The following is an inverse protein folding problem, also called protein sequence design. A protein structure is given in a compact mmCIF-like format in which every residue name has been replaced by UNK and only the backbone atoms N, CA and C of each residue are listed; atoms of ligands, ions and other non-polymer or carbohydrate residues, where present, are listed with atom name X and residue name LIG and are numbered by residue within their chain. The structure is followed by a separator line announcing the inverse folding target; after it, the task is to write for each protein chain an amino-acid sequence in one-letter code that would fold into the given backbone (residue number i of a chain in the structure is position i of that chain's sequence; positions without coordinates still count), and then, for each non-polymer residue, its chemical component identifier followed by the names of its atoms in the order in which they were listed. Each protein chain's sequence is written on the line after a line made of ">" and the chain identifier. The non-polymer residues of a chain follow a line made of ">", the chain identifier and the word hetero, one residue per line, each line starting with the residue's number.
data_IF_760890750376
#
_entry.id   IF_760890750376
#
_cell.length_a   1.000
_cell.length_b   1.000
_cell.length_c   1.000
_cell.angle_alpha   90.00
_cell.angle_beta   90.00
_cell.angle_gamma   90.00
#
_symmetry.space_group_name_H-M   'P 1'
#
loop_
_entity.id
_entity.type
_entity.pdbx_description
1 polymer ?
#
# COMPACT_ATOMS: atom_id res chain seq x y z
N UNK A 1 -21.77 -1.93 21.52
CA UNK A 1 -21.70 -2.97 21.29
C UNK A 1 -22.94 -3.14 20.57
N UNK A 2 -22.64 -3.70 19.15
CA UNK A 2 -22.70 -4.26 18.11
C UNK A 2 -24.09 -4.97 18.47
N UNK A 3 -24.67 -5.80 17.85
CA UNK A 3 -25.77 -6.69 18.22
C UNK A 3 -25.07 -7.66 18.98
N UNK A 4 -25.26 -8.46 20.41
CA UNK A 4 -24.60 -9.48 21.01
C UNK A 4 -24.87 -10.61 20.61
N UNK A 5 -25.50 -11.17 19.30
CA UNK A 5 -25.72 -12.55 18.82
C UNK A 5 -25.30 -11.98 16.94
N UNK A 6 -25.39 -11.11 16.56
CA UNK A 6 -25.30 -10.18 15.71
C UNK A 6 -23.71 -11.01 14.53
N UNK A 7 -22.90 -11.46 14.78
CA UNK A 7 -21.50 -12.43 14.21
C UNK A 7 -22.46 -13.90 13.86
N UNK A 8 -23.31 -14.27 14.84
CA UNK A 8 -24.19 -15.58 14.39
C UNK A 8 -25.72 -15.38 13.46
N UNK A 9 -26.19 -13.99 13.37
CA UNK A 9 -27.16 -13.95 12.24
C UNK A 9 -26.98 -13.48 11.52
N UNK A 10 -25.54 -12.94 10.85
CA UNK A 10 -25.37 -11.88 9.84
C UNK A 10 -24.04 -12.72 9.15
N UNK A 11 -24.04 -13.02 8.03
CA UNK A 11 -22.59 -13.36 7.40
C UNK A 11 -21.86 -12.38 7.34
N UNK A 12 -20.22 -12.53 7.06
CA UNK A 12 -19.52 -11.38 6.44
C UNK A 12 -19.92 -11.41 5.11
N UNK A 13 -20.07 -10.03 4.75
CA UNK A 13 -19.78 -9.54 3.09
C UNK A 13 -19.09 -8.34 3.04
N UNK A 14 -18.19 -8.59 2.21
CA UNK A 14 -17.45 -7.82 1.51
C UNK A 14 -18.20 -7.15 0.42
N UNK A 15 -17.39 -5.41 0.00
CA UNK A 15 -17.94 -4.77 -0.95
C UNK A 15 -17.90 -5.73 -1.71
N UNK A 16 -18.76 -5.52 -3.31
CA UNK A 16 -18.57 -5.78 -4.33
C UNK A 16 -17.50 -5.59 -5.49
N UNK A 17 -16.38 -6.46 -6.43
CA UNK A 17 -15.92 -5.76 -7.21
C UNK A 17 -16.54 -6.12 -8.09
N UNK A 18 -16.17 -5.25 -8.84
CA UNK A 18 -16.42 -4.86 -10.49
C UNK A 18 -15.83 -5.71 -11.40
N UNK A 19 -16.49 -6.29 -12.09
CA UNK A 19 -16.28 -7.54 -12.56
C UNK A 19 -14.77 -7.63 -13.05
N UNK A 20 -13.33 -8.26 -13.60
CA UNK A 20 -12.58 -8.33 -13.44
C UNK A 20 -12.07 -8.08 -15.22
N UNK A 21 -12.69 -9.11 -15.74
CA UNK A 21 -12.66 -8.04 -17.58
C UNK A 21 -13.27 -6.88 -17.93
N UNK A 22 -14.17 -6.05 -16.83
CA UNK A 22 -14.77 -4.87 -17.28
C UNK A 22 -14.05 -4.32 -16.76
N UNK A 23 -13.28 -4.10 -15.18
CA UNK A 23 -12.17 -3.09 -14.75
C UNK A 23 -10.68 -2.82 -15.28
N UNK A 24 -10.31 -3.90 -15.86
CA UNK A 24 -9.44 -3.76 -16.65
C UNK A 24 -8.75 -2.77 -17.74
N UNK A 25 -10.48 -2.16 -18.42
CA UNK A 25 -10.72 -1.52 -19.49
C UNK A 25 -10.62 0.06 -18.61
N UNK A 26 -10.64 -0.02 -17.61
CA UNK A 26 -10.87 1.81 -16.96
C UNK A 26 -9.45 1.69 -15.96
N UNK A 27 -9.16 3.17 -15.00
CA UNK A 27 -8.39 3.22 -14.50
C UNK A 27 -9.46 3.67 -12.68
N UNK A 28 -10.36 3.26 -12.66
CA UNK A 28 -11.67 3.69 -11.46
C UNK A 28 -10.87 2.81 -10.74
N UNK A 29 -11.67 3.05 -9.44
CA UNK A 29 -11.24 2.12 -8.25
C UNK A 29 -12.67 0.97 -8.32
N UNK A 30 -11.86 -0.31 -8.53
CA UNK A 30 -12.65 -1.38 -8.11
C UNK A 30 -13.75 -2.32 -7.56
N UNK A 31 -13.52 -1.32 -6.30
CA UNK A 31 -14.43 -2.00 -5.49
C UNK A 31 -16.12 -0.63 -5.69
N UNK A 32 -17.43 -1.90 -5.50
CA UNK A 32 -18.79 -0.89 -5.27
C UNK A 32 -18.89 -0.45 -3.91
N UNK A 33 -19.57 0.79 -3.89
CA UNK A 33 -19.95 1.15 -2.48
C UNK A 33 -21.35 0.12 -1.55
N UNK A 34 -20.73 -0.23 -0.43
CA UNK A 34 -21.37 -1.32 -0.01
C UNK A 34 -22.93 -0.68 0.59
N UNK A 35 -24.25 -1.51 0.66
CA UNK A 35 -25.21 -0.17 0.58
C UNK A 35 -25.46 0.06 2.37
N UNK A 36 -25.94 0.81 2.87
CA UNK A 36 -25.89 1.44 4.27
C UNK A 36 -26.44 0.06 5.03
N UNK A 37 -27.55 -0.35 4.72
CA UNK A 37 -27.88 -1.81 5.34
C UNK A 37 -26.93 -2.74 6.03
N UNK A 38 -26.54 -3.48 4.65
CA UNK A 38 -25.77 -4.30 4.56
C UNK A 38 -24.12 -3.97 5.57
N UNK A 39 -23.91 -2.28 5.91
CA UNK A 39 -22.67 -1.66 6.55
C UNK A 39 -23.51 -2.02 7.95
N UNK A 40 -24.54 -1.66 8.58
CA UNK A 40 -24.70 -2.01 9.41
C UNK A 40 -25.01 -3.59 10.30
N UNK A 41 -25.34 -4.17 8.95
CA UNK A 41 -25.15 -5.78 9.46
C UNK A 41 -24.13 -5.87 9.53
N UNK A 42 -23.19 -5.52 8.97
CA UNK A 42 -21.53 -5.82 9.11
C UNK A 42 -21.26 -5.15 10.88
N UNK A 43 -21.67 -4.03 11.33
CA UNK A 43 -21.41 -3.14 12.13
C UNK A 43 -21.85 -4.40 13.63
N UNK A 44 -22.93 -4.77 13.13
CA UNK A 44 -23.77 -5.50 14.28
C UNK A 44 -22.84 -7.37 14.53
N UNK A 45 -22.09 -7.39 13.64
CA UNK A 45 -21.33 -8.84 13.70
C UNK A 45 -19.91 -8.29 15.49
N UNK A 46 -19.93 -7.52 15.21
CA UNK A 46 -18.94 -7.22 16.28
C UNK A 46 -19.03 -7.65 17.79
N UNK A 47 -18.45 -8.24 18.50
CA UNK A 47 -18.76 -8.85 20.00
C UNK A 47 -18.74 -7.92 20.79
N UNK A 48 -17.65 -6.35 20.76
CA UNK A 48 -17.48 -5.49 21.80
C UNK A 48 -16.42 -6.25 22.96
N UNK A 49 -15.43 -6.86 22.27
CA UNK A 49 -14.61 -7.64 23.17
C UNK A 49 -13.83 -6.81 24.13
N UNK A 50 -14.29 -7.16 25.41
CA UNK A 50 -13.50 -6.42 26.56
C UNK A 50 -11.84 -6.46 26.51
N UNK A 51 -11.06 -7.36 25.67
CA UNK A 51 -10.05 -7.13 25.38
C UNK A 51 -9.81 -7.47 23.83
N UNK A 52 -9.84 -6.17 23.12
CA UNK A 52 -9.83 -6.08 21.51
C UNK A 52 -8.60 -6.57 20.72
N UNK A 53 -8.49 -7.67 20.67
CA UNK A 53 -7.40 -8.17 19.81
C UNK A 53 -7.55 -6.96 18.63
N UNK A 54 -8.27 -6.69 17.79
CA UNK A 54 -8.35 -5.62 16.81
C UNK A 54 -7.79 -4.38 16.84
N UNK A 55 -7.02 -3.79 18.42
CA UNK A 55 -7.10 -2.84 18.69
C UNK A 55 -5.37 -3.00 19.10
N UNK A 56 -4.71 -3.66 19.39
CA UNK A 56 -3.70 -4.33 19.93
C UNK A 56 -2.12 -3.53 19.44
N UNK A 57 -2.12 -3.34 18.11
CA UNK A 57 -1.35 -3.48 17.20
C UNK A 57 0.50 -3.33 17.70
N UNK A 58 0.59 -4.44 18.54
CA UNK A 58 2.15 -5.16 19.20
C UNK A 58 2.04 -6.22 18.29
N UNK A 59 3.52 -6.73 18.48
CA UNK A 59 4.25 -7.65 18.05
C UNK A 59 4.30 -8.58 19.61
N UNK A 60 3.12 -9.88 18.71
CA UNK A 60 2.81 -11.14 20.26
C UNK A 60 3.97 -11.82 20.34
N UNK A 61 4.88 -12.22 19.49
CA UNK A 61 5.76 -12.65 20.28
C UNK A 61 7.30 -12.75 19.68
N UNK A 62 8.58 -12.83 19.64
CA UNK A 62 10.09 -12.73 19.31
C UNK A 62 10.18 -12.82 17.48
N UNK A 63 10.34 -12.07 16.69
CA UNK A 63 10.35 -12.58 15.75
C UNK A 63 8.98 -11.93 14.66
N UNK A 64 7.51 -11.65 15.43
CA UNK A 64 6.43 -12.06 14.71
C UNK A 64 5.93 -10.93 13.75
N UNK A 65 4.91 -11.21 13.22
CA UNK A 65 4.09 -10.49 12.53
C UNK A 65 2.89 -9.64 13.56
N UNK A 66 2.97 -8.63 13.11
CA UNK A 66 1.82 -7.42 13.99
C UNK A 66 0.78 -7.91 13.93
N UNK A 67 -0.27 -8.18 15.26
CA UNK A 67 -1.42 -8.21 15.44
C UNK A 67 -1.99 -6.89 15.54
N UNK A 68 -3.46 -6.93 15.01
CA UNK A 68 -4.53 -5.75 15.41
C UNK A 68 -3.79 -4.70 14.27
N UNK A 69 -4.56 -3.45 14.77
CA UNK A 69 -4.03 -2.21 14.44
C UNK A 69 -3.08 -1.48 15.33
N UNK A 70 -2.08 -1.02 14.69
CA UNK A 70 -0.86 -0.03 14.93
C UNK A 70 -0.82 0.86 15.19
N UNK A 71 -2.08 1.61 15.39
CA UNK A 71 -2.58 2.58 15.36
C UNK A 71 -3.77 2.76 16.44
N UNK A 72 -3.71 1.56 17.21
CA UNK A 72 -4.98 1.14 18.32
C UNK A 72 -6.13 2.03 18.06
N UNK A 73 -6.48 2.05 16.67
CA UNK A 73 -7.98 2.50 16.63
C UNK A 73 -8.90 1.81 16.87
N UNK A 74 -9.87 2.53 17.23
CA UNK A 74 -11.10 2.20 18.43
C UNK A 74 -12.35 1.94 17.49
N UNK A 75 -11.90 0.48 17.09
CA UNK A 75 -12.99 -0.56 16.20
C UNK A 75 -14.47 -0.96 16.87
N UNK A 76 -14.21 -1.34 17.81
CA UNK A 76 -15.60 -1.88 18.64
C UNK A 76 -17.02 -0.33 18.64
N UNK A 77 -15.72 0.45 19.70
CA UNK A 77 -17.07 2.01 19.62
C UNK A 77 -17.42 1.86 17.71
N UNK A 78 -16.65 2.11 17.08
CA UNK A 78 -16.89 2.56 15.64
C UNK A 78 -18.17 1.49 15.12
N UNK A 79 -17.85 -0.29 15.61
CA UNK A 79 -19.07 -0.87 14.91
C UNK A 79 -19.95 -0.51 15.26
N UNK A 80 -20.25 -0.19 16.40
CA UNK A 80 -21.39 0.17 17.32
C UNK A 80 -22.31 1.44 17.00
N UNK A 81 -21.55 2.41 16.86
CA UNK A 81 -22.22 3.61 16.24
C UNK A 81 -22.59 3.17 14.36
N UNK A 82 -21.97 2.72 13.62
CA UNK A 82 -22.52 2.00 12.44
C UNK A 82 -23.21 1.02 12.46
N UNK A 83 -23.38 -0.02 13.72
CA UNK A 83 -25.09 -0.58 13.37
C UNK A 83 -26.04 -0.01 13.85
N UNK A 84 -26.00 0.94 14.78
CA UNK A 84 -27.18 2.31 15.38
C UNK A 84 -27.23 2.85 14.15
N UNK A 85 -26.29 3.43 13.22
CA UNK A 85 -26.81 4.25 12.10
C UNK A 85 -26.25 5.61 12.92
N UNK A 86 -25.19 5.96 13.88
CA UNK A 86 -24.78 6.72 13.79
C UNK A 86 -23.48 7.31 13.37
N UNK A 87 -23.54 7.36 12.43
CA UNK A 87 -22.64 7.93 11.40
C UNK A 87 -21.51 9.00 11.35
N UNK A 88 -21.88 10.26 12.29
CA UNK A 88 -21.25 11.24 12.46
C UNK A 88 -20.55 11.36 13.72
N UNK A 89 -20.93 10.66 14.83
CA UNK A 89 -20.45 9.87 15.77
C UNK A 89 -19.14 8.89 15.48
N UNK A 90 -19.49 7.89 14.65
CA UNK A 90 -18.62 7.15 14.25
C UNK A 90 -17.33 7.66 13.64
N UNK A 91 -17.61 8.81 12.60
CA UNK A 91 -16.48 9.87 12.35
C UNK A 91 -15.87 10.07 13.79
N UNK A 92 -16.47 10.95 14.00
CA UNK A 92 -15.46 11.82 14.94
C UNK A 92 -15.04 10.77 16.27
N UNK A 93 -15.35 9.13 15.82
CA UNK A 93 -14.88 8.21 17.15
C UNK A 93 -13.47 7.47 15.89
N UNK A 94 -14.06 7.50 15.08
CA UNK A 94 -12.78 7.08 13.87
C UNK A 94 -11.39 8.22 13.83
N UNK A 95 -11.97 9.05 13.59
CA UNK A 95 -10.63 10.30 13.67
C UNK A 95 -10.09 10.57 15.50
N UNK A 96 -10.52 9.99 16.01
CA UNK A 96 -9.45 10.29 17.34
C UNK A 96 -8.08 9.74 17.08
N UNK A 97 -7.91 8.79 16.88
CA UNK A 97 -6.51 7.88 16.01
C UNK A 97 -6.34 7.77 14.75
N UNK A 98 -7.16 8.14 13.93
CA UNK A 98 -6.81 7.76 12.38
C UNK A 98 -6.95 9.10 11.50
N UNK A 99 -6.30 9.49 11.27
CA UNK A 99 -5.80 11.15 10.46
C UNK A 99 -6.86 10.70 9.02
N UNK A 100 -6.30 9.86 8.61
CA UNK A 100 -6.36 9.50 7.02
C UNK A 100 -7.27 8.21 6.52
N UNK A 101 -8.65 7.75 7.37
CA UNK A 101 -9.32 6.95 6.70
C UNK A 101 -9.75 6.25 5.63
N UNK A 102 -9.64 7.37 4.62
CA UNK A 102 -10.22 7.12 3.01
C UNK A 102 -8.69 6.52 2.22
N UNK A 103 -7.93 6.58 3.32
CA UNK A 103 -6.43 6.05 2.42
C UNK A 103 -6.18 4.63 3.08
N UNK A 104 -6.14 4.68 4.45
CA UNK A 104 -6.03 3.10 5.26
C UNK A 104 -7.19 2.26 4.90
N UNK A 105 -8.16 2.79 4.67
CA UNK A 105 -10.06 2.14 4.81
C UNK A 105 -9.71 1.58 3.10
N UNK A 106 -8.80 1.83 2.44
CA UNK A 106 -8.60 1.61 0.90
C UNK A 106 -7.52 0.61 0.76
N UNK A 107 -5.82 0.95 1.24
CA UNK A 107 -5.01 0.23 1.02
C UNK A 107 -4.36 -0.69 2.38
N UNK A 108 -5.03 -0.45 3.14
CA UNK A 108 -4.35 -1.02 4.59
C UNK A 108 -5.10 -2.55 4.47
N UNK A 109 -3.72 -3.13 4.51
CA UNK A 109 -3.88 -4.96 4.60
C UNK A 109 -4.54 -5.36 5.60
N UNK A 110 -4.99 -4.42 6.79
CA UNK A 110 -6.11 -4.66 7.74
C UNK A 110 -5.64 -6.12 8.28
N UNK A 111 -4.58 -5.98 9.41
CA UNK A 111 -4.25 -6.82 10.23
C UNK A 111 -5.01 -6.75 11.72
N UNK A 112 -5.82 -5.82 11.51
CA UNK A 112 -6.77 -5.80 12.91
C UNK A 112 -8.09 -6.99 12.37
N UNK A 113 -8.06 -7.33 10.77
CA UNK A 113 -9.30 -8.15 11.08
C UNK A 113 -8.56 -9.83 11.20
N UNK A 114 -7.63 -9.87 10.48
CA UNK A 114 -6.66 -10.91 11.30
C UNK A 114 -6.54 -11.32 12.23
N UNK A 115 -6.94 -10.29 13.53
CA UNK A 115 -6.60 -10.41 15.20
C UNK A 115 -8.21 -10.57 15.42
N UNK A 116 -9.24 -10.37 14.62
CA UNK A 116 -10.50 -10.23 15.58
C UNK A 116 -10.87 -11.51 15.78
N UNK A 117 -11.16 -11.61 17.07
CA UNK A 117 -11.68 -12.52 17.80
C UNK A 117 -13.12 -13.12 17.33
N UNK A 118 -13.90 -12.55 16.63
CA UNK A 118 -14.62 -13.82 15.49
C UNK A 118 -13.94 -14.53 14.63
N UNK A 119 -12.49 -14.26 14.32
CA UNK A 119 -11.85 -14.66 13.71
C UNK A 119 -11.51 -16.27 14.16
N UNK A 120 -11.84 -16.44 15.56
CA UNK A 120 -11.20 -17.48 15.77
C UNK A 120 -12.36 -18.65 15.02
N UNK A 121 -13.93 -18.74 15.39
CA UNK A 121 -14.35 -19.66 14.77
C UNK A 121 -15.47 -19.39 13.85
N UNK A 122 -15.07 -17.94 13.17
CA UNK A 122 -16.16 -17.61 12.16
C UNK A 122 -15.46 -16.52 11.24
N UNK A 123 -16.03 -15.83 10.14
CA UNK A 123 -14.95 -14.95 9.55
C UNK A 123 -15.08 -13.81 10.14
N UNK A 124 -13.91 -13.40 10.28
CA UNK A 124 -14.40 -12.19 10.94
C UNK A 124 -14.83 -10.77 10.78
N UNK A 125 -14.60 -9.82 11.67
CA UNK A 125 -15.83 -8.44 10.96
C UNK A 125 -15.30 -7.77 9.61
N UNK A 126 -15.65 -7.03 8.85
CA UNK A 126 -15.03 -6.15 7.53
C UNK A 126 -14.65 -5.10 8.03
N UNK A 127 -13.88 -4.72 9.35
CA UNK A 127 -13.40 -3.82 9.47
C UNK A 127 -12.97 -2.54 8.60
N UNK A 128 -11.73 -3.14 7.78
CA UNK A 128 -11.78 -2.13 6.79
C UNK A 128 -12.16 -1.42 6.19
N UNK A 129 -13.89 -2.28 5.56
CA UNK A 129 -14.66 -1.40 4.63
C UNK A 129 -15.65 -0.96 5.39
N UNK A 130 -15.70 -1.02 7.05
CA UNK A 130 -16.55 -0.30 7.68
C UNK A 130 -16.23 1.24 7.81
N UNK A 131 -14.52 0.89 7.85
CA UNK A 131 -13.86 2.30 8.49
C UNK A 131 -13.68 3.40 6.71
N UNK A 132 -13.55 2.83 5.85
CA UNK A 132 -13.57 3.36 4.84
C UNK A 132 -14.93 3.88 4.13
N UNK A 133 -16.05 3.34 4.66
CA UNK A 133 -17.74 3.54 4.72
C UNK A 133 -17.85 4.71 5.41
N UNK A 134 -17.13 4.70 6.56
CA UNK A 134 -17.46 6.22 7.77
C UNK A 134 -17.03 7.30 6.95
N UNK A 135 -15.97 7.26 6.65
CA UNK A 135 -15.36 8.47 6.46
C UNK A 135 -15.41 8.88 4.89
N UNK A 136 -15.86 8.09 4.13
CA UNK A 136 -16.57 8.68 2.37
C UNK A 136 -17.65 9.07 2.86
N UNK A 137 -18.95 8.27 4.08
CA UNK A 137 -20.05 8.92 4.34
C UNK A 137 -19.86 10.58 4.46
N UNK A 138 -19.35 10.43 5.56
CA UNK A 138 -18.57 11.99 6.01
C UNK A 138 -18.52 13.14 5.15
N UNK A 139 -17.72 12.37 4.33
CA UNK A 139 -17.14 13.40 2.87
C UNK A 139 -18.57 13.76 2.23
N UNK A 140 -19.33 13.14 1.82
CA UNK A 140 -20.83 12.81 0.78
C UNK A 140 -21.48 14.02 1.94
N UNK A 141 -21.63 13.78 2.64
CA UNK A 141 -22.60 14.64 4.04
C UNK A 141 -22.08 16.13 4.12
N UNK A 142 -20.46 16.33 4.14
CA UNK A 142 -20.22 17.45 4.71
C UNK A 142 -19.72 17.61 5.56
N UNK A 143 -19.30 16.43 6.50
CA UNK A 143 -19.39 16.62 7.80
C UNK A 143 -18.35 17.07 7.81
N UNK A 144 -16.65 16.55 6.69
CA UNK A 144 -15.77 16.49 7.09
C UNK A 144 -15.11 17.74 6.74
N UNK A 145 -14.73 18.90 7.07
CA UNK A 145 -14.12 20.30 6.54
C UNK A 145 -12.74 20.64 7.46
N UNK A 146 -12.35 21.88 6.36
CA UNK A 146 -11.28 21.80 7.12
C UNK A 146 -11.24 22.50 8.88
N UNK A 147 -10.59 22.48 9.47
CA UNK A 147 -10.31 22.79 10.55
C UNK A 147 -9.18 23.41 11.20
N UNK A 148 -9.02 24.55 10.75
CA UNK A 148 -7.69 25.11 11.17
C UNK A 148 -7.41 25.50 12.70
N UNK A 149 -6.64 25.52 13.31
CA UNK A 149 -6.09 25.52 14.66
C UNK A 149 -6.84 26.83 15.14
N UNK A 150 -7.11 26.74 16.66
CA UNK A 150 -7.81 28.19 16.86
C UNK A 150 -6.71 29.23 17.23
N UNK A 151 -5.55 28.74 17.21
CA UNK A 151 -4.42 29.30 18.51
C UNK A 151 -2.97 28.96 18.04
N UNK A 152 -2.39 29.91 17.01
CA UNK A 152 -0.64 29.73 16.52
C UNK A 152 0.22 29.79 17.57
N UNK A 153 0.98 28.49 17.62
CA UNK A 153 1.91 28.96 19.04
C UNK A 153 3.28 29.91 18.66
N UNK A 154 3.24 30.13 17.80
CA UNK A 154 4.32 30.89 17.10
C UNK A 154 5.64 30.47 16.76
N UNK A 155 5.40 29.00 16.63
CA UNK A 155 6.88 27.72 16.08
C UNK A 155 6.69 27.28 15.03
N UNK A 156 7.67 26.93 14.33
CA UNK A 156 7.61 26.80 12.87
C UNK A 156 8.45 24.91 12.88
N UNK A 157 8.03 24.66 11.90
CA UNK A 157 8.11 23.35 11.56
C UNK A 157 8.25 23.02 10.10
N UNK A 158 9.44 22.13 10.06
CA UNK A 158 9.55 21.70 8.47
C UNK A 158 9.55 20.40 8.47
N UNK A 159 8.83 19.45 7.39
CA UNK A 159 8.56 18.09 7.14
C UNK A 159 9.12 18.03 5.97
N UNK A 160 9.97 16.93 5.91
CA UNK A 160 10.48 16.18 4.40
C UNK A 160 9.84 15.36 3.82
N UNK A 161 9.06 15.56 3.14
CA UNK A 161 8.43 14.40 2.71
C UNK A 161 6.91 14.35 2.44
N UNK A 162 6.28 14.15 1.48
CA UNK A 162 4.68 14.05 1.18
C UNK A 162 3.79 12.83 1.55
N UNK A 163 4.93 11.69 1.42
CA UNK A 163 4.13 10.58 1.92
C UNK A 163 2.97 10.67 3.02
N UNK A 164 2.37 8.95 3.70
CA UNK A 164 1.56 8.99 4.62
C UNK A 164 1.88 9.50 5.83
N UNK A 165 3.19 9.27 6.05
CA UNK A 165 4.01 9.44 7.42
C UNK A 165 3.98 11.12 7.79
N UNK A 166 4.42 11.56 6.09
CA UNK A 166 4.63 13.52 6.14
C UNK A 166 3.30 13.97 6.87
N UNK A 167 2.15 13.59 6.01
CA UNK A 167 1.15 14.22 6.02
C UNK A 167 0.72 13.81 7.46
N UNK A 168 0.54 12.81 7.74
CA UNK A 168 -0.28 12.37 9.21
C UNK A 168 0.76 13.68 9.80
N UNK A 169 2.13 13.57 10.13
CA UNK A 169 2.90 14.19 10.93
C UNK A 169 2.19 16.20 11.35
N UNK A 170 2.49 16.25 9.52
CA UNK A 170 1.94 17.96 9.41
C UNK A 170 0.42 18.21 9.93
N UNK A 171 -0.47 16.90 9.39
CA UNK A 171 -1.67 17.42 9.91
C UNK A 171 -2.22 17.82 11.79
N UNK A 172 -1.10 16.76 12.41
CA UNK A 172 -0.77 16.83 13.94
C UNK A 172 -0.46 18.12 13.96
N UNK A 173 0.76 18.25 13.86
CA UNK A 173 1.51 19.67 13.81
C UNK A 173 0.56 20.95 13.87
N UNK A 174 -0.01 20.96 12.76
CA UNK A 174 -1.02 21.72 12.06
C UNK A 174 -2.20 21.89 13.23
N UNK A 175 -2.82 21.01 13.65
CA UNK A 175 -3.82 20.88 14.88
C UNK A 175 -3.36 21.53 16.05
N UNK A 176 -1.42 21.16 16.37
CA UNK A 176 -1.59 21.57 17.76
C UNK A 176 -1.14 23.22 17.53
N UNK A 177 -1.38 23.85 16.29
CA UNK A 177 -0.95 25.32 16.74
C UNK A 177 0.13 25.37 15.58
N UNK A 178 1.44 24.88 15.47
CA UNK A 178 2.43 25.03 14.57
C UNK A 178 2.26 25.46 13.33
N UNK A 179 3.14 26.14 12.53
CA UNK A 179 3.24 26.66 11.14
C UNK A 179 3.98 25.34 10.92
N UNK A 180 3.14 24.47 9.62
CA UNK A 180 3.97 23.30 9.26
C UNK A 180 4.35 24.06 7.72
N UNK A 181 5.35 23.40 7.23
CA UNK A 181 5.69 23.56 5.61
C UNK A 181 6.06 22.40 5.18
N UNK A 182 5.79 21.62 4.35
CA UNK A 182 5.99 20.44 3.77
C UNK A 182 6.78 20.57 2.67
N UNK A 183 8.05 19.73 2.28
CA UNK A 183 8.75 19.60 1.39
C UNK A 183 8.56 18.34 0.73
N UNK A 184 7.68 18.75 -0.68
CA UNK A 184 8.48 17.27 -1.73
C UNK A 184 9.03 17.32 -3.13
N UNK A 185 9.66 16.44 -3.16
CA UNK A 185 10.67 16.36 -4.40
C UNK A 185 9.70 16.14 -5.88
N UNK A 186 8.58 15.69 -5.72
CA UNK A 186 7.53 15.49 -6.98
C UNK A 186 7.02 16.99 -6.94
N UNK A 187 6.25 16.58 -8.15
CA UNK A 187 5.29 18.10 -8.22
C UNK A 187 3.78 17.74 -7.74
N UNK A 188 3.68 16.46 -7.27
CA UNK A 188 2.03 16.45 -6.73
C UNK A 188 2.56 15.98 -5.20
N UNK A 189 1.99 16.36 -4.01
CA UNK A 189 1.64 16.01 -2.91
C UNK A 189 1.06 14.71 -2.29
N UNK A 190 1.69 13.87 -1.86
CA UNK A 190 1.20 12.46 -1.29
C UNK A 190 2.49 11.60 -1.53
N UNK A 191 3.22 11.17 -2.11
CA UNK A 191 4.49 10.20 -2.06
C UNK A 191 4.11 8.87 -3.04
N UNK A 192 3.72 7.79 -1.97
CA UNK A 192 3.39 6.40 -2.53
C UNK A 192 1.53 6.47 -2.91
N UNK A 193 1.08 7.52 -2.33
CA UNK A 193 -0.89 7.62 -2.13
C UNK A 193 -0.73 8.28 -3.41
N UNK A 194 0.08 9.12 -4.02
CA UNK A 194 0.01 9.91 -5.52
C UNK A 194 0.82 8.69 -6.45
N UNK A 195 2.10 8.23 -6.04
CA UNK A 195 2.38 7.76 -7.93
C UNK A 195 2.78 6.46 -7.31
N UNK A 196 3.31 5.99 -5.92
CA UNK A 196 3.19 4.52 -5.69
C UNK A 196 1.88 3.36 -5.93
N UNK A 197 0.91 3.79 -5.38
CA UNK A 197 -0.68 3.25 -5.55
C UNK A 197 -1.17 3.37 -6.87
N UNK A 198 -1.78 2.75 -7.38
CA UNK A 198 -2.39 2.99 -8.86
C UNK A 198 -3.76 3.38 -8.09
N UNK A 199 -4.12 4.37 -9.28
CA UNK A 199 -5.38 5.14 -9.27
C UNK A 199 -6.71 4.12 -9.55
N UNK A 200 -6.41 2.56 -9.85
CA UNK A 200 -7.96 1.49 -9.88
C UNK A 200 -8.00 1.33 -8.12
N UNK A 201 -6.77 1.49 -7.15
CA UNK A 201 -6.61 1.15 -6.01
C UNK A 201 -7.35 2.24 -5.13
N UNK A 202 -6.42 3.34 -5.53
CA UNK A 202 -7.09 5.00 -4.78
C UNK A 202 -6.84 5.56 -5.83
N UNK A 203 -7.94 6.37 -5.83
CA UNK A 203 -8.08 7.61 -7.08
C UNK A 203 -7.42 8.71 -6.32
N UNK A 204 -6.77 9.37 -7.51
CA UNK A 204 -5.93 10.68 -6.96
C UNK A 204 -6.94 12.08 -6.96
N UNK A 205 -7.49 11.97 -7.76
CA UNK A 205 -8.34 13.16 -7.72
C UNK A 205 -9.22 13.33 -6.57
N UNK A 206 -10.42 12.57 -6.66
CA UNK A 206 -11.55 12.46 -5.44
C UNK A 206 -11.27 12.02 -3.94
N UNK A 207 -9.83 11.16 -3.36
CA UNK A 207 -9.17 10.83 -2.71
C UNK A 207 -8.33 11.79 -2.22
N UNK A 208 -7.13 11.38 -3.37
CA UNK A 208 -6.00 12.04 -2.52
C UNK A 208 -5.56 13.27 -2.71
N UNK A 209 -5.57 13.85 -3.65
CA UNK A 209 -5.74 15.59 -3.88
C UNK A 209 -6.98 16.21 -2.97
N UNK A 210 -8.54 15.67 -2.96
CA UNK A 210 -9.45 16.35 -1.60
C UNK A 210 -8.67 16.15 -0.47
N UNK A 211 -8.04 15.23 0.13
CA UNK A 211 -7.53 15.81 1.41
C UNK A 211 -6.88 16.54 1.56
N UNK A 212 -5.18 16.49 0.72
CA UNK A 212 -4.28 17.63 0.35
C UNK A 212 -4.94 19.01 0.55
N UNK A 213 -5.98 19.06 -0.21
CA UNK A 213 -6.98 20.64 -0.42
C UNK A 213 -7.26 20.87 0.99
N UNK A 214 -8.01 20.12 1.80
CA UNK A 214 -8.33 20.50 3.07
C UNK A 214 -7.54 20.45 4.23
N UNK A 215 -6.06 19.72 4.04
CA UNK A 215 -4.86 20.56 4.47
C UNK A 215 -4.54 21.84 4.60
N UNK A 216 -4.09 21.53 3.05
CA UNK A 216 -3.86 23.49 2.43
C UNK A 216 -4.95 24.36 2.97
N UNK A 217 -6.69 24.14 3.26
CA UNK A 217 -7.26 24.96 3.73
C UNK A 217 -7.36 25.41 5.42
N UNK A 218 -6.59 24.32 6.23
CA UNK A 218 -6.67 24.08 7.60
C UNK A 218 -4.83 25.17 7.78
N UNK A 219 -4.28 25.12 6.87
CA UNK A 219 -2.84 26.20 6.80
C UNK A 219 -1.47 25.72 6.61
N UNK A 220 -1.67 24.41 6.54
CA UNK A 220 -0.62 23.70 6.11
C UNK A 220 0.37 23.88 4.67
N UNK A 221 1.41 24.57 4.43
CA UNK A 221 2.21 24.97 2.99
C UNK A 221 2.95 23.42 2.75
N UNK A 222 2.51 23.60 1.15
CA UNK A 222 3.16 22.21 0.62
C UNK A 222 4.24 23.48 -0.59
N UNK A 223 5.33 22.48 -0.15
CA UNK A 223 6.56 23.09 -1.07
C UNK A 223 7.01 21.87 -2.19
N UNK A 224 6.09 21.36 -3.53
CA UNK A 224 6.19 20.39 -4.53
C UNK A 224 7.87 21.20 -5.20
N UNK A 225 7.70 20.49 -5.82
CA UNK A 225 9.72 20.34 -6.97
C UNK A 225 10.61 21.06 -5.79
N UNK A 226 10.61 20.14 -5.15
CA UNK A 226 11.84 20.98 -3.93
C UNK A 226 12.41 19.37 -2.78
N UNK A 227 13.70 19.04 -3.68
CA UNK A 227 14.25 17.92 -3.03
C UNK A 227 15.15 18.47 -2.15
N UNK A 228 15.25 18.04 -0.58
CA UNK A 228 15.70 18.39 0.67
C UNK A 228 16.96 17.69 0.51
N UNK A 229 18.30 18.51 0.38
CA UNK A 229 19.30 17.82 0.23
C UNK A 229 20.22 17.97 -0.96
N UNK A 230 19.23 18.19 -2.08
CA UNK A 230 19.52 18.99 -3.53
C UNK A 230 19.33 19.84 -3.60
N UNK A 231 18.15 20.70 -3.61
CA UNK A 231 17.80 21.95 -4.19
C UNK A 231 17.86 22.79 -2.83
N UNK A 232 17.89 22.04 -1.41
CA UNK A 232 17.77 22.93 -0.57
C UNK A 232 18.47 22.19 0.23
N UNK A 233 19.59 22.57 1.52
CA UNK A 233 20.35 21.89 2.50
C UNK A 233 19.26 21.83 3.74
N UNK A 234 19.37 20.34 4.21
CA UNK A 234 18.70 20.21 5.21
C UNK A 234 19.02 21.11 6.79
N UNK A 235 20.48 21.63 6.95
CA UNK A 235 20.90 22.72 8.05
C UNK A 235 19.99 23.75 7.50
N UNK A 236 20.02 24.18 6.23
CA UNK A 236 19.39 25.41 6.39
C UNK A 236 17.79 25.47 6.48
N UNK A 237 17.33 24.17 6.58
CA UNK A 237 15.56 24.07 7.16
C UNK A 237 15.66 23.88 8.75
N UNK A 238 16.92 23.84 9.55
CA UNK A 238 17.28 23.66 10.87
C UNK A 238 17.80 24.71 11.20
N UNK A 239 18.24 25.62 10.86
CA UNK A 239 18.70 26.82 10.84
C UNK A 239 17.09 28.40 10.80
N UNK A 240 16.40 27.90 10.00
CA UNK A 240 15.00 28.08 9.54
C UNK A 240 13.44 28.03 10.35
N UNK A 241 13.67 27.13 11.30
CA UNK A 241 12.40 26.19 11.65
C UNK A 241 13.12 26.33 13.25
N UNK A 242 12.04 25.65 13.83
CA UNK A 242 12.02 25.44 15.40
C UNK A 242 12.38 23.74 15.71
N UNK A 243 11.85 23.13 14.55
CA UNK A 243 12.18 21.49 14.23
C UNK A 243 11.93 21.50 12.83
N UNK A 244 13.37 20.05 12.36
CA UNK A 244 13.20 19.51 11.34
C UNK A 244 12.32 18.04 11.37
N UNK A 245 11.34 17.62 10.69
CA UNK A 245 11.08 16.31 10.66
C UNK A 245 11.29 15.36 9.54
N UNK A 246 11.97 14.07 9.61
CA UNK A 246 12.31 13.41 8.30
C UNK A 246 10.89 12.61 7.91
N UNK A 247 10.54 12.48 6.82
CA UNK A 247 9.46 11.66 6.59
C UNK A 247 9.75 10.84 4.92
N UNK A 248 10.87 10.91 4.49
CA UNK A 248 11.31 10.96 3.60
C UNK A 248 10.72 9.72 2.68
N UNK A 249 10.84 8.14 3.48
CA UNK A 249 9.89 7.11 3.15
C UNK A 249 11.55 5.99 3.35
N UNK A 250 11.06 4.75 2.60
CA UNK A 250 12.05 3.46 2.09
C UNK A 250 12.04 4.24 1.00
N UNK A 251 12.65 4.56 0.19
CA UNK A 251 12.64 4.82 -1.58
C UNK A 251 13.72 4.62 -2.30
N UNK A 252 14.94 3.81 -1.52
CA UNK A 252 16.11 3.17 -1.89
C UNK A 252 15.95 1.38 -2.58
N UNK A 253 15.49 0.88 -3.32
CA UNK A 253 15.05 0.01 -3.54
C UNK A 253 15.65 -1.37 -3.31
N UNK A 254 15.55 -2.74 -3.49
CA UNK A 254 16.44 -3.57 -3.97
C UNK A 254 16.65 -3.99 -5.51
N UNK A 255 17.43 -4.35 -5.39
CA UNK A 255 18.17 -4.80 -6.47
C UNK A 255 18.46 -6.09 -7.26
N UNK A 256 18.72 -6.26 -8.28
CA UNK A 256 19.04 -7.81 -8.33
C UNK A 256 20.04 -8.01 -9.59
N UNK A 257 21.67 -7.88 -8.39
CA UNK A 257 22.61 -7.26 -9.62
C UNK A 257 23.26 -8.87 -10.53
N UNK A 258 22.33 -9.28 -10.93
CA UNK A 258 23.02 -10.67 -12.20
C UNK A 258 23.37 -10.35 -12.92
N UNK A 259 24.02 -11.55 -14.24
CA UNK A 259 24.29 -10.66 -15.34
C UNK A 259 23.34 -10.36 -16.29
N UNK A 260 23.38 -9.33 -17.38
CA UNK A 260 22.46 -8.90 -17.66
C UNK A 260 21.91 -7.60 -17.28
N UNK A 261 22.06 -7.70 -16.01
CA UNK A 261 21.10 -6.45 -15.23
C UNK A 261 20.89 -5.13 -16.38
N UNK A 262 22.12 -4.71 -16.70
CA UNK A 262 21.90 -3.61 -17.34
C UNK A 262 21.45 -3.17 -18.53
N UNK A 263 20.72 -4.70 -19.46
CA UNK A 263 20.06 -4.18 -20.51
C UNK A 263 18.77 -3.55 -20.38
N UNK A 264 18.66 -2.89 -21.30
CA UNK A 264 17.32 -1.99 -21.47
C UNK A 264 16.03 -3.07 -21.13
N UNK A 265 14.47 -2.05 -20.67
CA UNK A 265 13.41 -2.89 -20.65
C UNK A 265 13.26 -3.63 -19.07
N UNK A 266 14.15 -3.39 -18.44
CA UNK A 266 14.42 -3.90 -16.84
C UNK A 266 14.42 -2.74 -15.64
N UNK A 267 13.20 -2.51 -15.54
CA UNK A 267 13.02 -1.41 -14.37
C UNK A 267 12.92 -1.60 -12.90
N UNK A 268 13.01 -0.64 -11.98
CA UNK A 268 12.12 -0.79 -10.73
C UNK A 268 10.20 -0.53 -10.67
N UNK A 269 10.13 -1.14 -9.97
CA UNK A 269 8.38 -1.60 -10.12
C UNK A 269 7.80 0.37 -9.70
N UNK A 270 8.80 0.96 -8.37
CA UNK A 270 8.23 2.86 -8.87
C UNK A 270 8.43 2.92 -9.98
N UNK A 271 9.35 3.02 -11.02
CA UNK A 271 9.37 3.93 -12.02
C UNK A 271 8.56 3.95 -12.87
N UNK A 272 7.96 2.28 -12.73
CA UNK A 272 7.23 2.04 -13.69
C UNK A 272 5.48 2.68 -13.36
N UNK A 273 4.79 2.26 -12.38
CA UNK A 273 4.10 2.84 -11.59
C UNK A 273 4.24 4.33 -11.10
N UNK A 274 5.34 5.21 -11.03
CA UNK A 274 5.27 6.18 -11.10
C UNK A 274 4.97 7.01 -12.23
N UNK A 275 5.60 6.44 -13.31
CA UNK A 275 5.51 6.76 -14.67
C UNK A 275 3.93 7.06 -15.31
N UNK A 276 3.53 5.89 -15.01
CA UNK A 276 2.42 5.67 -15.52
C UNK A 276 1.00 6.19 -15.01
N UNK A 277 1.35 6.24 -13.88
CA UNK A 277 0.10 7.63 -12.63
C UNK A 277 0.59 9.28 -13.14
N UNK A 278 1.70 9.45 -13.50
CA UNK A 278 1.46 10.95 -14.06
C UNK A 278 1.27 11.02 -14.87
N UNK A 279 1.46 10.41 -15.69
CA UNK A 279 1.07 10.16 -17.38
C UNK A 279 -0.50 10.32 -17.58
N UNK A 280 -1.04 9.40 -16.83
CA UNK A 280 -2.93 9.26 -16.13
C UNK A 280 -3.08 10.26 -16.31
N UNK A 281 -2.56 11.23 -14.59
CA UNK A 281 -2.88 12.57 -14.41
C UNK A 281 -2.61 14.01 -14.97
N UNK A 282 -1.73 13.57 -15.98
CA UNK A 282 -1.11 14.87 -16.62
C UNK A 282 -2.25 15.19 -18.49
N UNK A 283 -2.19 13.93 -18.70
CA UNK A 283 -2.69 13.58 -20.17
C UNK A 283 -3.92 12.82 -20.75
N UNK A 284 -3.93 11.70 -19.46
CA UNK A 284 -4.96 10.98 -19.50
C UNK A 284 -3.87 9.54 -20.50
N UNK A 285 -2.42 9.50 -20.41
CA UNK A 285 -1.47 8.72 -21.63
C UNK A 285 -1.68 9.29 -22.98
N UNK A 286 -2.38 10.08 -23.01
CA UNK A 286 -1.84 11.12 -24.65
C UNK A 286 -0.08 11.35 -24.81
N UNK A 287 0.12 11.74 -24.01
CA UNK A 287 1.51 12.53 -24.12
C UNK A 287 2.59 11.20 -24.27
N UNK A 288 2.17 9.97 -23.69
CA UNK A 288 3.16 8.63 -24.26
C UNK A 288 4.46 8.76 -22.96
N UNK A 289 4.82 9.36 -21.88
CA UNK A 289 5.42 9.61 -21.10
C UNK A 289 5.70 8.49 -19.81
N UNK A 290 5.69 7.40 -20.41
CA UNK A 290 5.26 6.16 -19.51
C UNK A 290 5.85 5.00 -20.05
N UNK A 291 6.38 3.95 -19.14
CA UNK A 291 6.38 2.54 -20.01
C UNK A 291 5.85 1.78 -20.04
N UNK A 292 5.57 1.88 -21.57
CA UNK A 292 4.34 0.96 -22.05
C UNK A 292 4.13 -0.47 -21.68
N UNK A 293 3.65 -1.17 -21.06
CA UNK A 293 3.37 -2.90 -21.85
C UNK A 293 2.46 -3.46 -22.37
N UNK A 294 2.21 -2.31 -23.36
CA UNK A 294 1.12 -2.76 -24.89
C UNK A 294 1.66 -3.74 -25.34
N UNK A 295 1.35 -4.78 -25.68
CA UNK A 295 1.49 -5.71 -26.80
C UNK A 295 2.73 -6.76 -26.04
N UNK A 296 3.12 -6.40 -24.81
CA UNK A 296 4.48 -7.14 -24.79
C UNK A 296 4.30 -7.99 -23.83
N UNK A 297 5.31 -9.20 -23.59
CA UNK A 297 5.62 -10.30 -22.59
C UNK A 297 5.92 -9.48 -21.38
N UNK A 298 5.53 -9.26 -20.32
CA UNK A 298 5.65 -8.41 -19.03
C UNK A 298 5.78 -9.45 -17.84
N UNK A 299 7.14 -9.83 -16.98
CA UNK A 299 7.31 -10.29 -16.07
C UNK A 299 7.57 -9.52 -14.81
N UNK A 300 6.96 -9.86 -13.86
CA UNK A 300 7.43 -9.12 -12.58
C UNK A 300 7.96 -9.86 -11.35
N UNK A 301 8.68 -9.31 -10.85
CA UNK A 301 9.21 -10.57 -9.99
C UNK A 301 9.45 -9.91 -8.18
N UNK A 302 8.66 -10.28 -7.79
CA UNK A 302 8.17 -10.03 -6.53
C UNK A 302 6.75 -10.43 -6.21
N UNK A 303 6.31 -11.13 -5.39
CA UNK A 303 4.62 -11.56 -4.56
C UNK A 303 3.74 -10.57 -4.18
N UNK A 304 4.64 -8.95 -3.42
CA UNK A 304 4.24 -8.53 -2.81
C UNK A 304 3.13 -7.62 -3.36
N UNK A 305 2.55 -6.51 -2.86
CA UNK A 305 1.19 -5.07 -3.24
C UNK A 305 1.91 -4.81 -4.11
N UNK A 306 3.60 -4.40 -4.03
CA UNK A 306 3.56 -3.76 -5.38
C UNK A 306 4.33 -4.52 -7.01
N UNK A 307 3.72 -5.81 -6.26
CA UNK A 307 3.89 -6.71 -7.63
C UNK A 307 2.60 -7.17 -8.52
N UNK A 308 1.15 -7.21 -7.10
CA UNK A 308 -0.11 -6.99 -7.83
C UNK A 308 -0.25 -5.44 -8.41
N UNK A 309 0.32 -4.59 -8.10
CA UNK A 309 -0.07 -3.58 -8.56
C UNK A 309 0.49 -3.35 -10.29
N UNK A 310 2.06 -3.66 -10.53
CA UNK A 310 2.81 -3.93 -11.37
C UNK A 310 1.95 -4.91 -12.60
N UNK A 311 1.21 -5.85 -11.99
CA UNK A 311 0.32 -7.08 -12.99
C UNK A 311 -1.09 -6.10 -13.18
N UNK A 312 -1.89 -5.63 -12.44
CA UNK A 312 -2.86 -4.57 -12.58
C UNK A 312 -2.69 -3.88 -13.61
N UNK A 313 -1.83 -2.82 -13.52
CA UNK A 313 -0.98 -1.86 -14.13
C UNK A 313 -1.00 -2.48 -16.03
N UNK A 314 -0.09 -3.44 -15.83
CA UNK A 314 0.16 -4.12 -16.87
C UNK A 314 -0.90 -4.64 -18.04
N UNK A 315 -1.80 -5.33 -17.16
CA UNK A 315 -2.53 -5.93 -17.91
C UNK A 315 -3.85 -4.74 -18.68
N UNK A 316 -4.23 -3.08 -17.73
CA UNK A 316 -4.86 -2.47 -18.22
C UNK A 316 -4.18 -1.66 -19.46
N UNK A 317 -2.35 -1.60 -19.62
CA UNK A 317 -1.65 -1.32 -20.96
C UNK A 317 -2.38 -2.50 -22.18
N UNK A 318 -3.12 -3.49 -21.20
CA UNK A 318 -2.94 -4.69 -22.68
C UNK A 318 -2.05 -5.58 -23.21
N UNK A 319 -1.04 -5.82 -22.08
CA UNK A 319 0.47 -6.61 -22.04
C UNK A 319 -0.29 -8.00 -22.98
N UNK A 320 0.95 -9.08 -23.45
CA UNK A 320 0.60 -9.68 -24.14
C UNK A 320 0.71 -11.02 -23.26
N UNK A 321 1.69 -11.09 -22.74
CA UNK A 321 1.35 -12.23 -21.86
C UNK A 321 2.30 -11.83 -19.97
N UNK A 322 1.75 -12.10 -19.27
CA UNK A 322 1.98 -11.99 -17.69
C UNK A 322 2.36 -12.61 -16.82
N UNK A 323 3.53 -12.66 -16.13
CA UNK A 323 4.12 -13.79 -15.34
C UNK A 323 4.49 -13.03 -13.70
N UNK A 324 4.60 -13.38 -13.31
CA UNK A 324 5.01 -13.59 -11.64
C UNK A 324 5.87 -14.06 -10.66
N UNK A 325 6.92 -13.47 -10.77
CA UNK A 325 7.59 -14.74 -10.13
C UNK A 325 8.22 -14.23 -8.52
N UNK A 326 7.74 -15.79 -7.48
CA UNK A 326 7.98 -15.53 -6.47
C UNK A 326 9.17 -16.19 -5.49
N UNK A 327 10.42 -15.16 -4.82
CA UNK A 327 11.22 -16.84 -4.35
C UNK A 327 10.64 -17.64 -2.95
N UNK A 328 9.65 -16.78 -2.51
CA UNK A 328 9.45 -17.95 -1.29
C UNK A 328 8.27 -18.82 -1.53
N UNK A 329 7.69 -20.21 -1.07
CA UNK A 329 7.06 -21.24 -1.36
C UNK A 329 5.46 -20.47 -1.38
N UNK A 330 4.68 -21.08 -2.00
CA UNK A 330 3.38 -20.49 -2.01
C UNK A 330 2.74 -20.90 -0.50
N UNK A 331 1.88 -19.97 -0.18
CA UNK A 331 1.31 -20.03 1.11
C UNK A 331 0.24 -21.01 0.96
N UNK A 332 0.22 -21.69 2.49
CA UNK A 332 -0.68 -22.64 2.82
C UNK A 332 -2.12 -21.49 2.27
N UNK A 333 -3.60 -22.59 1.88
CA UNK A 333 -4.75 -21.75 1.98
C UNK A 333 -5.33 -21.56 3.28
N UNK A 334 -4.91 -22.65 4.34
CA UNK A 334 -5.40 -22.09 5.52
C UNK A 334 -4.20 -21.98 6.56
N UNK A 335 -4.41 -21.41 7.84
CA UNK A 335 -2.94 -20.99 8.98
C UNK A 335 -2.58 -22.25 9.68
N UNK A 336 -0.90 -22.66 9.33
CA UNK A 336 -0.44 -23.10 9.65
C UNK A 336 0.04 -22.91 11.28
N UNK A 337 0.30 -24.18 12.14
CA UNK A 337 0.16 -24.20 13.30
C UNK A 337 1.61 -23.21 13.94
N UNK A 338 2.53 -23.00 13.01
CA UNK A 338 3.52 -22.16 13.25
C UNK A 338 3.30 -20.82 12.88
N UNK A 339 1.76 -20.53 13.05
CA UNK A 339 1.02 -19.23 12.39
C UNK A 339 -0.18 -18.53 12.87
N UNK A 340 -0.47 -19.08 14.54
CA UNK A 340 -1.64 -19.22 14.77
C UNK A 340 -2.50 -17.73 15.28
N UNK A 341 -3.27 -17.94 15.15
CA UNK A 341 -3.91 -16.71 15.82
C UNK A 341 -3.53 -15.99 17.29
N UNK A 342 -3.04 -14.43 17.27
CA UNK A 342 -4.19 -13.25 16.97
C UNK A 342 -2.89 -13.02 15.53
N UNK A 343 -1.63 -13.68 15.48
CA UNK A 343 -0.75 -13.30 14.36
C UNK A 343 -1.32 -13.07 12.73
N UNK A 344 -0.49 -12.33 12.20
CA UNK A 344 -0.71 -11.73 10.50
C UNK A 344 -1.07 -13.26 9.99
N UNK A 345 -1.67 -13.74 9.47
CA UNK A 345 -2.41 -14.99 8.42
C UNK A 345 -1.71 -14.90 7.42
N UNK A 346 -0.81 -15.76 7.36
CA UNK A 346 0.02 -16.13 6.01
C UNK A 346 -0.82 -17.31 5.55
N UNK A 347 -1.59 -17.06 4.62
CA UNK A 347 -2.48 -17.51 3.76
C UNK A 347 -2.25 -17.22 2.54
N UNK A 348 -2.63 -18.16 1.06
CA UNK A 348 -2.82 -17.72 0.34
C UNK A 348 -3.70 -16.85 -0.15
N UNK A 349 -3.93 -15.59 -1.13
CA UNK A 349 -4.44 -14.85 -0.95
C UNK A 349 -4.65 -14.71 -2.86
N UNK A 350 -5.67 -14.69 -3.26
CA UNK A 350 -5.40 -14.10 -4.86
C UNK A 350 -5.80 -12.56 -4.61
N UNK A 351 -5.06 -11.96 -5.10
CA UNK A 351 -5.78 -10.48 -5.03
C UNK A 351 -5.68 -9.60 -6.43
N UNK A 352 -6.17 -8.54 -6.27
CA UNK A 352 -7.18 -8.28 -7.99
C UNK A 352 -6.27 -8.29 -9.38
N UNK A 353 -5.00 -8.17 -9.16
CA UNK A 353 -4.22 -8.09 -9.97
C UNK A 353 -3.88 -9.20 -10.60
N UNK A 354 -3.99 -10.27 -9.77
CA UNK A 354 -3.63 -11.83 -10.31
C UNK A 354 -5.25 -12.27 -10.67
N UNK A 355 -6.06 -11.61 -9.90
CA UNK A 355 -7.61 -11.96 -10.31
C UNK A 355 -7.66 -11.80 -11.56
N UNK A 356 -7.41 -10.58 -11.97
CA UNK A 356 -7.22 -10.09 -13.57
C UNK A 356 -7.02 -10.77 -14.55
N UNK A 357 -5.54 -11.06 -13.83
CA UNK A 357 -4.60 -12.31 -15.02
C UNK A 357 -5.47 -12.99 -15.22
N UNK A 358 -5.63 -13.85 -14.06
CA UNK A 358 -6.62 -14.96 -14.25
C UNK A 358 -7.94 -15.05 -15.22
N UNK A 359 -8.84 -14.41 -15.35
CA UNK A 359 -9.80 -14.16 -15.92
C UNK A 359 -9.47 -13.69 -17.64
N UNK A 360 -8.46 -13.19 -17.72
CA UNK A 360 -7.67 -12.71 -18.50
C UNK A 360 -6.90 -14.20 -19.16
N UNK A 361 -6.03 -14.57 -18.73
CA UNK A 361 -4.90 -15.52 -19.44
C UNK A 361 -5.33 -17.15 -18.91
N UNK A 362 -6.43 -16.90 -18.12
CA UNK A 362 -7.12 -18.37 -17.91
C UNK A 362 -6.40 -19.01 -16.90
N UNK A 363 -4.95 -18.59 -16.10
CA UNK A 363 -4.43 -19.26 -14.94
C UNK A 363 -4.09 -18.05 -14.08
N UNK A 364 -3.98 -18.27 -12.54
CA UNK A 364 -3.07 -17.81 -11.77
C UNK A 364 -1.44 -17.37 -12.53
N UNK A 365 -0.85 -15.93 -12.35
CA UNK A 365 0.37 -15.83 -13.32
C UNK A 365 1.55 -15.70 -12.46
N UNK A 366 1.12 -16.08 -11.22
CA UNK A 366 2.18 -16.74 -10.28
C UNK A 366 2.82 -17.79 -9.88
N UNK A 367 4.65 -17.78 -10.25
CA UNK A 367 5.28 -18.84 -9.52
C UNK A 367 5.97 -18.95 -8.85
N UNK A 368 6.09 -19.74 -7.86
CA UNK A 368 6.47 -19.45 -6.87
C UNK A 368 7.94 -20.78 -6.61
N UNK A 369 8.61 -20.13 -5.18
CA UNK A 369 10.19 -21.11 -5.10
C UNK A 369 11.19 -21.06 -6.71
N UNK A 370 10.96 -19.22 -7.48
CA UNK A 370 11.63 -19.36 -8.53
C UNK A 370 12.72 -18.48 -8.33
N UNK A 371 13.90 -18.38 -8.59
CA UNK A 371 15.20 -17.74 -8.86
C UNK A 371 15.47 -17.15 -9.64
N UNK A 372 15.46 -16.22 -10.16
CA UNK A 372 16.04 -15.69 -11.38
C UNK A 372 17.75 -15.68 -11.60
N UNK A 373 18.46 -16.38 -12.98
CA UNK A 373 19.73 -16.53 -12.87
C UNK A 373 20.16 -15.10 -13.83
N UNK A 374 19.82 -15.23 -15.02
CA UNK A 374 20.21 -13.63 -15.96
C UNK A 374 19.08 -13.21 -16.48
N UNK A 375 19.37 -12.43 -16.81
CA UNK A 375 19.00 -11.76 -18.41
C UNK A 375 19.14 -11.49 -19.89
N UNK A 376 18.98 -11.98 -21.05
CA UNK A 376 19.47 -11.44 -22.16
C UNK A 376 18.80 -11.11 -23.19
N UNK A 377 20.06 -10.48 -23.60
CA UNK A 377 19.29 -9.19 -24.43
C UNK A 377 18.97 -9.39 -25.70
N UNK A 378 18.82 -8.93 -27.13
CA UNK A 378 18.51 -8.90 -28.01
C UNK A 378 19.90 -8.23 -28.79
N UNK A 379 20.13 -7.84 -30.14
CA UNK A 379 21.06 -7.11 -30.81
C UNK A 379 20.84 -5.89 -30.64
N UNK A 380 20.00 -5.46 -30.15
CA UNK A 380 19.54 -4.08 -30.28
C UNK A 380 19.96 -3.32 -28.39
N UNK A 381 20.01 -4.51 -27.81
CA UNK A 381 20.37 -4.38 -26.38
C UNK A 381 19.08 -4.15 -25.47
N UNK A 382 17.54 -4.92 -25.70
CA UNK A 382 16.36 -4.45 -24.98
C UNK A 382 16.57 -5.81 -24.61
N UNK A 383 16.00 -6.31 -23.75
CA UNK A 383 15.78 -7.80 -22.99
C UNK A 383 14.23 -8.24 -23.45
N UNK A 384 14.84 -9.65 -24.00
CA UNK A 384 14.13 -10.79 -24.57
C UNK A 384 13.83 -11.78 -24.18
N UNK A 385 14.80 -12.43 -23.34
CA UNK A 385 14.62 -13.97 -22.10
C UNK A 385 14.77 -13.66 -20.99
N UNK A 386 14.59 -13.75 -19.88
CA UNK A 386 15.01 -13.95 -19.00
C UNK A 386 14.47 -15.56 -18.20
N UNK A 387 16.14 -16.17 -17.82
CA UNK A 387 16.16 -17.43 -17.39
C UNK A 387 16.10 -17.45 -16.09
N UNK A 388 15.75 -18.83 -15.45
CA UNK A 388 15.39 -19.11 -14.08
C UNK A 388 15.15 -20.41 -13.95
N UNK A 389 15.72 -20.83 -12.45
CA UNK A 389 15.57 -21.90 -11.84
C UNK A 389 14.70 -22.51 -10.97
N UNK A 390 14.17 -23.16 -10.57
CA UNK A 390 13.17 -23.12 -9.04
C UNK A 390 14.26 -23.99 -7.92
N UNK A 391 13.77 -23.47 -6.93
CA UNK A 391 14.98 -23.28 -5.81
C UNK A 391 14.05 -24.30 -4.61
N UNK A 392 15.00 -25.15 -3.68
CA UNK A 392 14.24 -25.14 -2.58
C UNK A 392 15.19 -24.33 -1.21
N UNK A 393 14.29 -24.20 -0.06
CA UNK A 393 15.39 -23.30 1.07
C UNK A 393 16.14 -24.50 1.75
N UNK A 394 17.10 -24.29 2.03
CA UNK A 394 18.19 -25.08 3.30
C UNK A 394 18.62 -24.12 3.59
N UNK A 395 18.88 -24.81 4.96
CA UNK A 395 19.96 -24.22 5.70
C UNK A 395 21.60 -24.42 5.43
N UNK A 396 22.26 -22.70 5.54
CA UNK A 396 23.55 -23.08 5.67
C UNK A 396 24.35 -23.38 6.88
N UNK A 397 25.74 -23.52 6.93
CA UNK A 397 26.73 -23.79 7.45
C UNK A 397 26.54 -23.14 8.89
N UNK A 398 26.00 -21.42 9.38
CA UNK A 398 26.01 -21.40 10.23
C UNK A 398 24.22 -20.94 10.68
N UNK A 399 23.08 -22.25 10.34
CA UNK A 399 21.69 -21.87 9.70
C UNK A 399 21.07 -21.00 9.71
N UNK A 400 21.02 -20.81 8.28
CA UNK A 400 20.73 -19.62 7.75
C UNK A 400 19.87 -19.97 6.81
N UNK A 401 18.58 -19.64 6.64
CA UNK A 401 17.93 -20.24 5.55
C UNK A 401 18.57 -19.68 3.96
N UNK A 402 18.44 -20.50 2.76
CA UNK A 402 19.50 -19.94 1.82
C UNK A 402 18.60 -20.54 0.40
N UNK A 403 18.57 -20.13 -0.87
CA UNK A 403 17.83 -20.58 -1.60
C UNK A 403 18.76 -21.56 -2.32
N UNK A 404 18.79 -22.49 -2.73
CA UNK A 404 19.85 -24.16 -3.33
C UNK A 404 18.72 -24.11 -4.86
N UNK A 405 19.59 -23.76 -5.99
CA UNK A 405 18.73 -24.13 -7.11
C UNK A 405 18.78 -25.66 -7.61
N UNK A 406 18.00 -25.73 -7.83
CA UNK A 406 17.41 -27.74 -7.98
C UNK A 406 18.06 -27.76 -9.81
N UNK A 407 19.09 -28.78 -9.97
CA UNK A 407 19.28 -28.93 -11.15
C UNK A 407 18.39 -29.55 -12.19
N UNK A 408 18.62 -28.80 -13.53
CA UNK A 408 17.75 -29.36 -14.39
C UNK A 408 16.36 -28.93 -14.42
N UNK A 409 16.11 -28.25 -14.01
CA UNK A 409 15.26 -27.33 -13.59
C UNK A 409 15.01 -25.77 -14.29
N UNK A 410 15.87 -25.37 -14.81
CA UNK A 410 16.47 -24.09 -15.76
C UNK A 410 14.83 -23.94 -16.43
N UNK A 411 14.39 -22.83 -16.91
CA UNK A 411 13.61 -22.53 -17.49
C UNK A 411 13.70 -20.74 -18.45
N UNK A 412 13.47 -20.96 -19.67
CA UNK A 412 13.71 -19.81 -20.43
C UNK A 412 12.20 -18.84 -20.53
N UNK A 413 12.02 -17.83 -20.34
CA UNK A 413 10.69 -17.33 -20.43
C UNK A 413 11.08 -15.72 -21.40
N UNK A 414 10.42 -15.61 -22.17
CA UNK A 414 10.56 -14.46 -23.30
C UNK A 414 10.13 -13.34 -22.32
N UNK A 415 10.38 -11.88 -22.37
CA UNK A 415 10.15 -11.00 -21.69
C UNK A 415 10.59 -9.90 -22.63
N UNK A 416 9.90 -8.90 -22.65
CA UNK A 416 9.97 -7.75 -23.31
C UNK A 416 9.96 -6.02 -22.62
N UNK A 417 9.55 -6.54 -21.06
CA UNK A 417 9.64 -6.19 -19.72
C UNK A 417 9.67 -6.88 -18.56
N UNK A 418 10.50 -6.48 -18.00
CA UNK A 418 10.77 -7.04 -16.10
C UNK A 418 10.98 -5.65 -15.51
N UNK A 419 9.69 -5.91 -14.47
CA UNK A 419 9.51 -5.21 -13.64
C UNK A 419 10.13 -5.91 -12.06
N UNK A 420 11.23 -5.06 -11.17
CA UNK A 420 11.80 -5.24 -9.75
C UNK A 420 10.48 -4.85 -8.97
N UNK A 421 10.28 -5.88 -8.59
CA UNK A 421 9.06 -5.30 -7.08
C UNK A 421 9.71 -6.13 -6.20
N UNK A 422 11.06 -5.99 -5.47
CA UNK A 422 11.04 -7.31 -4.41
C UNK A 422 11.63 -5.64 -3.11
N UNK A 423 10.73 -5.06 -2.87
CA UNK A 423 11.14 -3.97 -1.72
C UNK A 423 11.94 -3.21 -1.73
N UNK A 424 12.17 -2.48 0.10
CA UNK A 424 13.03 -1.67 0.05
C UNK A 424 14.08 -1.76 0.33
N UNK A 425 15.35 -1.22 0.80
CA UNK A 425 16.08 -1.31 1.80
C UNK A 425 15.91 -0.07 3.03
N UNK A 426 15.55 0.72 2.66
CA UNK A 426 15.53 2.13 3.48
C UNK A 426 15.59 3.25 2.93
N UNK A 427 15.71 4.56 3.52
CA UNK A 427 15.50 6.06 3.21
C UNK A 427 17.31 6.24 2.05
N UNK A 428 16.80 7.26 1.27
CA UNK A 428 18.39 7.42 0.72
C UNK A 428 19.43 8.26 1.60
N UNK A 429 20.33 7.79 1.10
CA UNK A 429 21.78 8.48 2.25
C UNK A 429 21.75 9.87 1.85
N UNK A 430 21.72 10.61 0.58
CA UNK A 430 22.15 12.41 0.54
C UNK A 430 21.59 13.26 2.11
N UNK A 431 20.65 12.99 2.48
CA UNK A 431 19.94 14.08 3.37
C UNK A 431 20.94 13.65 4.36
N UNK A 432 20.11 12.41 5.10
CA UNK A 432 21.09 11.70 6.21
C UNK A 432 22.44 11.91 6.62
N UNK A 433 23.44 11.69 5.70
CA UNK A 433 24.37 11.89 5.47
C UNK A 433 24.83 13.25 5.60
N UNK A 434 23.84 14.53 5.27
CA UNK A 434 24.25 16.11 5.15
C UNK A 434 23.90 16.20 6.68
N UNK A 435 23.34 15.87 7.20
CA UNK A 435 22.69 15.87 8.41
C UNK A 435 23.60 15.06 9.97
N UNK A 436 24.24 14.21 9.10
CA UNK A 436 25.11 13.49 10.57
C UNK A 436 24.55 12.17 10.92
N UNK A 437 22.85 11.92 10.96
CA UNK A 437 21.99 11.17 11.60
C UNK A 437 22.69 9.93 11.32
N UNK A 438 22.62 9.35 12.87
CA UNK A 438 23.08 8.10 12.92
C UNK A 438 21.87 7.18 12.48
N UNK A 439 22.37 5.82 12.06
CA UNK A 439 21.41 4.32 11.86
C UNK A 439 21.71 3.25 12.95
N UNK A 440 20.68 2.38 12.82
CA UNK A 440 20.72 1.12 13.45
C UNK A 440 21.27 -0.11 12.31
#
# INVERSE_FOLDING_TARGET
>A
MGKPTGFMEFDRSLPVDRSPLLRIDDWNEFHEVMPESKLRDQGARCMDCGIPFCHLGDVVSEGDKGAGCPINNLIPEWNDLVFRGLWQEALERLHKTNNFPEFTGRVCPAPCEGSCVVGINDPPVTIKNIEVSIIDHGFDQGWVKPEPPAHRSGKTVAVVGSGPAGLACAAQLNGAGHKVTVYERADRVGGLLMYGIPNMKLDKQFVVERRVNLLKAEGIEFKTNTEVGTDIKGQTLIEDNDALVLCGGATKPNDLPIEGREIAGIHFAMDFLHANTKSLLDSGHEDHQFISAEGKNVIVIGGGDTGTDCCGTSLRHGCNTLAQFEIMPKPPDERADTNPWPQWPNVYKLDYGQEEAKARFGDDPRSYLIMTQKFVGDDEGNVKELHTVNIEWDKDENGRFVPKPIVGSEKIWPADIVLLAMGFRGPEDTLLDQLEIERD
#
